data_IF_027904901996
#
_entry.id   IF_027904901996
#
_cell.length_a   1.000
_cell.length_b   1.000
_cell.length_c   1.000
_cell.angle_alpha   90.00
_cell.angle_beta   90.00
_cell.angle_gamma   90.00
#
_symmetry.space_group_name_H-M   'P 1'
#
loop_
_entity.id
_entity.type
_entity.pdbx_description
1 polymer ?
#
# COMPACT_ATOMS: atom_id res chain seq x y z
N UNK A 1 -0.97 3.09 13.78
CA UNK A 1 -0.49 3.25 12.62
C UNK A 1 0.02 2.42 12.09
N UNK A 2 -0.76 1.99 10.69
CA UNK A 2 0.07 0.00 10.40
C UNK A 2 0.91 0.04 9.95
N UNK A 3 1.88 -0.62 10.71
CA UNK A 3 3.40 -0.40 9.99
C UNK A 3 3.46 -2.00 9.17
N UNK A 4 2.68 -2.85 9.41
CA UNK A 4 2.76 -4.38 8.84
C UNK A 4 1.95 -5.01 8.48
N UNK A 5 1.30 -5.62 7.81
CA UNK A 5 0.17 -6.66 6.89
C UNK A 5 0.91 -7.57 6.00
N UNK A 6 -0.01 -8.53 6.09
CA UNK A 6 -0.11 -9.67 5.08
C UNK A 6 -0.52 -9.31 3.72
N UNK A 7 0.20 -9.40 2.47
CA UNK A 7 -0.50 -9.04 1.61
C UNK A 7 -1.27 -10.12 0.60
N UNK A 8 -2.07 -9.77 -0.28
CA UNK A 8 -3.12 -11.28 -1.04
C UNK A 8 -1.53 -11.50 -1.74
N UNK A 9 -1.42 -12.68 -2.10
CA UNK A 9 -0.26 -13.24 -2.93
C UNK A 9 -1.06 -14.13 -3.74
N UNK A 10 -1.81 -14.90 -3.86
CA UNK A 10 -2.75 -15.78 -4.37
C UNK A 10 -2.94 -15.29 -5.52
N UNK A 11 -3.15 -15.86 -6.31
CA UNK A 11 -3.87 -14.87 -8.12
C UNK A 11 -5.43 -15.42 -7.95
N UNK A 12 -5.82 -16.57 -7.72
CA UNK A 12 -7.00 -16.59 -7.74
C UNK A 12 -8.02 -15.83 -6.14
N UNK A 13 -7.30 -15.35 -6.19
CA UNK A 13 -8.16 -14.57 -4.34
C UNK A 13 -8.03 -13.51 -4.61
N UNK A 14 -6.87 -12.89 -5.66
CA UNK A 14 -6.87 -11.22 -6.20
C UNK A 14 -7.75 -11.59 -7.39
N UNK A 15 -7.91 -12.67 -8.28
CA UNK A 15 -9.04 -11.96 -9.38
C UNK A 15 -10.23 -12.43 -9.08
N UNK A 16 -10.32 -13.38 -7.87
CA UNK A 16 -12.02 -13.13 -7.20
C UNK A 16 -12.49 -11.74 -6.72
N UNK A 17 -11.32 -11.34 -5.94
CA UNK A 17 -11.95 -10.37 -5.24
C UNK A 17 -11.50 -8.74 -6.13
N UNK A 18 -10.33 -8.66 -6.63
CA UNK A 18 -10.68 -7.71 -7.66
C UNK A 18 -10.40 -7.63 -8.94
N UNK A 19 -10.27 -8.74 -9.58
CA UNK A 19 -10.12 -8.96 -11.06
C UNK A 19 -8.69 -9.11 -11.44
N UNK A 20 -7.98 -8.70 -10.84
CA UNK A 20 -6.65 -8.83 -11.13
C UNK A 20 -5.52 -9.59 -11.18
N UNK A 21 -4.31 -10.19 -11.57
CA UNK A 21 -3.18 -11.02 -10.90
C UNK A 21 -2.29 -10.35 -11.04
N UNK A 22 -1.43 -11.30 -10.02
CA UNK A 22 0.05 -10.76 -10.30
C UNK A 22 0.60 -10.82 -11.29
N UNK A 23 1.65 -10.20 -11.64
CA UNK A 23 3.04 -10.27 -12.41
C UNK A 23 3.71 -11.32 -12.50
N UNK A 24 3.83 -12.23 -13.25
CA UNK A 24 5.26 -13.27 -13.12
C UNK A 24 6.47 -13.08 -13.03
N UNK A 25 7.13 -13.78 -12.27
CA UNK A 25 8.83 -14.13 -12.02
C UNK A 25 8.54 -12.49 -11.10
N UNK A 26 8.00 -12.96 -10.15
CA UNK A 26 7.98 -11.87 -8.73
C UNK A 26 7.33 -12.86 -7.69
N UNK A 27 8.42 -13.19 -6.39
CA UNK A 27 8.10 -14.01 -5.15
C UNK A 27 7.84 -13.05 -4.25
N UNK A 28 6.49 -12.76 -3.93
CA UNK A 28 5.49 -11.87 -3.00
C UNK A 28 6.14 -11.98 -1.32
N UNK A 29 6.41 -10.62 -1.05
CA UNK A 29 6.61 -11.09 0.59
C UNK A 29 5.15 -11.85 1.70
N UNK A 30 5.49 -12.14 2.38
CA UNK A 30 4.58 -13.25 3.55
C UNK A 30 4.12 -11.75 4.65
N UNK A 31 5.09 -11.11 4.57
CA UNK A 31 4.70 -10.17 5.62
C UNK A 31 5.71 -8.30 4.64
N UNK A 32 4.42 -6.96 4.30
CA UNK A 32 4.75 -6.13 4.25
C UNK A 32 4.89 -5.26 5.21
N UNK A 33 6.06 -4.54 4.67
CA UNK A 33 6.62 -3.56 5.83
C UNK A 33 7.51 -2.35 5.78
N UNK A 34 7.67 -1.15 5.80
CA UNK A 34 8.55 -0.10 5.13
C UNK A 34 9.58 -0.53 4.51
N UNK A 35 9.50 0.09 3.35
CA UNK A 35 10.79 -0.31 2.57
C UNK A 35 10.70 -1.83 1.84
N UNK A 36 9.52 -2.31 2.82
CA UNK A 36 9.63 -4.01 1.47
C UNK A 36 8.57 -3.72 0.63
N UNK A 37 9.01 -4.14 -1.04
CA UNK A 37 7.96 -4.54 -2.33
C UNK A 37 6.83 -5.18 -2.25
N UNK A 38 5.80 -4.98 -2.15
CA UNK A 38 4.60 -5.70 -2.13
C UNK A 38 3.75 -5.18 -3.26
N UNK A 39 2.42 -6.11 -3.28
CA UNK A 39 1.73 -5.61 -4.36
C UNK A 39 0.75 -4.73 -4.03
N UNK A 40 0.51 -4.21 -5.03
CA UNK A 40 -0.47 -2.96 -5.57
C UNK A 40 -0.82 -2.88 -6.70
N UNK A 41 -2.25 -2.11 -6.40
CA UNK A 41 -3.30 -2.13 -7.55
C UNK A 41 -3.42 -1.06 -8.33
N UNK A 42 -2.82 -0.20 -9.33
CA UNK A 42 -3.29 0.63 -10.08
C UNK A 42 -3.93 0.78 -11.24
N UNK A 43 -4.03 2.40 -12.07
CA UNK A 43 -5.43 2.04 -12.53
C UNK A 43 -3.69 1.42 -14.30
N UNK A 44 -5.16 0.70 -15.07
CA UNK A 44 -3.76 0.19 -15.73
C UNK A 44 -3.95 1.29 -17.12
N UNK A 45 -2.60 1.39 -17.64
CA UNK A 45 -2.77 2.48 -18.53
C UNK A 45 -1.52 2.01 -19.79
N UNK A 46 -2.42 2.38 -20.97
CA UNK A 46 -3.78 2.15 -21.63
C UNK A 46 -4.42 1.67 -20.92
N UNK A 47 -6.04 2.32 -20.63
CA UNK A 47 -7.59 1.41 -19.84
C UNK A 47 -8.17 0.67 -21.19
N UNK A 48 -7.20 -1.04 -20.66
CA UNK A 48 -8.29 -1.76 -21.59
C UNK A 48 -9.57 -1.76 -21.32
N UNK A 49 -10.17 -2.16 -22.34
CA UNK A 49 -11.75 -2.82 -22.14
C UNK A 49 -12.31 -3.88 -21.36
N UNK A 50 -11.40 -5.01 -20.44
CA UNK A 50 -11.13 -5.83 -19.69
C UNK A 50 -10.99 -5.61 -18.35
N UNK A 51 -10.01 -4.98 -18.11
CA UNK A 51 -9.60 -4.25 -16.74
C UNK A 51 -9.26 -2.84 -16.23
N UNK A 52 -10.18 -2.58 -15.19
CA UNK A 52 -9.93 -1.10 -14.85
C UNK A 52 -8.48 -0.64 -13.96
N UNK A 53 -7.88 -1.64 -13.84
CA UNK A 53 -6.76 -1.51 -12.73
C UNK A 53 -5.59 -2.87 -13.36
N UNK A 54 -4.40 -2.91 -13.01
CA UNK A 54 -3.19 -3.79 -13.13
C UNK A 54 -2.88 -3.92 -11.35
N UNK A 55 -2.18 -5.09 -11.08
CA UNK A 55 -1.47 -5.00 -10.01
C UNK A 55 0.13 -5.14 -10.36
N UNK A 56 0.92 -4.44 -9.62
CA UNK A 56 2.08 -4.03 -9.95
C UNK A 56 2.74 -4.04 -8.05
N UNK A 57 3.91 -3.81 -8.01
CA UNK A 57 4.92 -3.96 -6.89
C UNK A 57 5.57 -2.62 -6.93
N UNK A 58 5.39 -2.37 -5.62
CA UNK A 58 6.33 -1.00 -5.08
C UNK A 58 6.51 -1.41 -3.48
N UNK A 59 7.42 -0.07 -3.31
CA UNK A 59 8.46 -0.26 -2.42
C UNK A 59 6.71 0.53 -1.29
N UNK A 60 6.61 -0.33 0.02
CA UNK A 60 5.94 0.34 1.05
C UNK A 60 6.63 1.16 2.03
N UNK A 61 5.87 2.75 1.65
CA UNK A 61 6.93 3.74 2.05
C UNK A 61 7.12 4.94 0.76
N UNK A 62 6.16 5.65 0.16
CA UNK A 62 6.32 6.71 -0.83
C UNK A 62 7.32 7.81 -0.55
N UNK A 63 8.11 7.50 -2.34
CA UNK A 63 8.80 7.93 -2.40
C UNK A 63 8.93 9.37 -2.96
N UNK A 64 8.97 10.64 -2.81
CA UNK A 64 8.84 11.99 -3.30
C UNK A 64 9.98 12.30 -4.04
N UNK A 65 9.77 12.96 -5.45
CA UNK A 65 10.96 13.29 -6.33
C UNK A 65 12.07 13.39 -5.63
N UNK A 66 12.01 14.27 -4.65
CA UNK A 66 13.14 14.85 -3.57
C UNK A 66 13.86 13.89 -2.70
N UNK A 67 13.32 12.55 -2.67
CA UNK A 67 13.73 11.50 -1.69
C UNK A 67 15.73 11.10 -2.66
N UNK A 68 16.66 11.31 -1.71
CA UNK A 68 17.80 10.56 -1.89
C UNK A 68 18.29 8.89 -2.26
N UNK A 69 17.40 8.75 -1.39
CA UNK A 69 17.40 7.29 -1.06
C UNK A 69 16.51 6.48 -0.35
N UNK A 70 16.05 5.08 -0.47
CA UNK A 70 14.68 4.72 -0.46
C UNK A 70 14.62 4.56 0.93
N UNK A 71 15.40 5.22 1.72
CA UNK A 71 14.94 4.58 3.39
C UNK A 71 14.50 5.98 3.94
N UNK A 72 13.88 6.75 3.25
CA UNK A 72 12.84 7.73 3.06
C UNK A 72 11.39 6.76 3.37
N UNK A 73 11.71 6.05 3.01
CA UNK A 73 10.31 5.11 2.90
C UNK A 73 9.43 4.61 4.40
N UNK A 74 10.76 5.06 5.16
CA UNK A 74 10.18 4.54 6.82
C UNK A 74 9.66 5.96 7.15
N UNK A 75 9.46 6.83 6.73
CA UNK A 75 8.61 8.03 7.17
C UNK A 75 7.59 8.63 6.53
N UNK A 76 7.33 7.49 5.35
CA UNK A 76 6.22 8.05 4.42
C UNK A 76 5.21 6.50 3.94
N UNK A 77 5.50 5.46 5.06
CA UNK A 77 4.30 4.12 4.63
C UNK A 77 3.14 4.35 4.73
N UNK A 78 2.49 5.24 5.76
CA UNK A 78 1.33 6.10 6.32
C UNK A 78 1.41 7.39 5.56
N UNK A 79 0.13 7.60 5.21
CA UNK A 79 -0.58 9.03 4.77
C UNK A 79 -1.89 9.61 5.66
N UNK A 80 -1.38 10.10 6.26
CA UNK A 80 -3.01 10.96 6.75
C UNK A 80 -4.11 11.83 6.34
N UNK A 81 -4.82 11.15 5.76
CA UNK A 81 -5.89 11.68 4.84
C UNK A 81 -5.91 13.74 5.51
N UNK A 82 -5.83 14.21 6.56
CA UNK A 82 -6.42 14.82 6.50
C UNK A 82 -5.52 16.41 6.22
N UNK A 83 -3.89 15.46 6.25
CA UNK A 83 -2.43 16.11 5.88
C UNK A 83 -2.09 15.92 4.09
N UNK A 84 -2.90 15.08 3.73
CA UNK A 84 -2.23 13.73 2.39
C UNK A 84 -2.15 15.39 1.16
N UNK A 85 -3.21 16.22 0.83
CA UNK A 85 -2.93 17.28 0.00
C UNK A 85 -1.83 18.65 0.39
N UNK A 86 -1.45 18.64 1.39
CA UNK A 86 -0.31 19.55 1.38
C UNK A 86 0.85 19.28 2.52
N UNK A 87 0.81 17.66 2.72
CA UNK A 87 2.68 17.21 3.07
C UNK A 87 3.44 17.12 1.27
N UNK A 88 4.63 17.83 1.88
CA UNK A 88 5.54 17.75 0.44
C UNK A 88 5.41 16.53 -0.28
N UNK A 89 5.47 15.26 0.61
CA UNK A 89 5.94 14.12 0.23
C UNK A 89 4.59 13.20 -0.40
N UNK A 90 3.31 14.06 0.11
CA UNK A 90 1.92 13.26 -0.72
C UNK A 90 1.43 13.99 -1.76
N UNK A 91 1.78 15.24 -1.55
CA UNK A 91 0.33 16.63 -2.02
C UNK A 91 0.57 16.25 -3.87
N UNK A 92 1.97 15.87 -3.97
CA UNK A 92 2.04 15.50 -5.85
C UNK A 92 1.07 14.14 -6.01
N UNK A 93 1.62 13.35 -5.59
CA UNK A 93 0.59 12.43 -5.85
C UNK A 93 -1.12 12.39 -6.12
N UNK A 94 -1.25 13.01 -4.65
CA UNK A 94 -2.88 13.03 -4.71
C UNK A 94 -3.57 13.93 -5.96
N UNK A 95 -3.02 15.39 -6.19
CA UNK A 95 -3.09 15.97 -7.24
C UNK A 95 -2.93 15.39 -8.50
N UNK A 96 -2.18 14.52 -8.84
CA UNK A 96 -2.08 13.87 -9.93
C UNK A 96 -3.39 12.99 -10.14
N UNK A 97 -4.01 12.60 -9.04
CA UNK A 97 -4.63 11.35 -9.04
C UNK A 97 -3.98 10.19 -8.77
N UNK A 98 -2.90 10.13 -8.28
CA UNK A 98 -2.00 8.84 -8.78
C UNK A 98 -2.85 7.76 -6.94
N UNK A 99 -4.12 7.04 -7.42
CA UNK A 99 -4.08 6.55 -6.30
C UNK A 99 -4.33 5.08 -6.39
N UNK A 100 -3.70 3.87 -5.73
CA UNK A 100 -4.03 2.75 -5.43
C UNK A 100 -4.97 2.01 -4.42
N UNK A 101 -4.97 0.59 -5.03
CA UNK A 101 -5.32 0.03 -4.07
C UNK A 101 -4.69 -0.99 -3.59
N UNK A 102 -4.49 -1.39 -2.02
CA UNK A 102 -3.09 -2.17 -1.33
C UNK A 102 -4.27 -3.41 -1.14
N UNK A 103 -4.06 -5.04 -1.88
CA UNK A 103 -4.63 -6.11 -1.42
C UNK A 103 -4.09 -6.39 -0.32
N UNK A 104 -4.94 -6.21 0.89
CA UNK A 104 -4.57 -7.05 2.26
C UNK A 104 -5.16 -8.22 2.49
N UNK A 105 -4.35 -9.39 3.14
CA UNK A 105 -4.97 -10.07 3.22
C UNK A 105 -5.59 -10.00 5.48
N UNK A 106 -5.00 -9.54 5.82
CA UNK A 106 -4.53 -9.24 7.26
C UNK A 106 -3.97 -7.95 7.54
N UNK A 107 -4.35 -7.07 8.52
CA UNK A 107 -3.74 -6.29 9.09
C UNK A 107 -2.76 -6.55 10.37
N UNK A 108 -1.92 -6.01 10.82
CA UNK A 108 -1.46 -6.38 12.17
C UNK A 108 -1.15 -5.21 12.99
N UNK A 109 -2.04 -5.14 14.14
CA UNK A 109 -1.73 -3.75 14.74
C UNK A 109 -1.36 -3.89 16.72
N UNK A 110 -0.88 -3.55 17.01
CA UNK A 110 -0.37 -3.54 19.06
C UNK A 110 -1.74 -3.09 19.60
N UNK A 111 -2.29 -3.88 20.06
CA UNK A 111 -3.41 -3.41 21.40
C UNK A 111 -2.80 -3.17 22.37
N UNK A 112 -3.46 -2.12 23.55
CA UNK A 112 -2.69 -2.27 24.67
C UNK A 112 -3.98 -1.96 25.34
N UNK A 113 -5.58 -2.65 24.99
CA UNK A 113 -6.58 -2.53 25.86
C UNK A 113 -6.58 -3.77 27.09
N UNK A 114 -5.40 -4.72 27.43
CA UNK A 114 -5.54 -5.48 28.76
C UNK A 114 -4.38 -4.75 29.31
N UNK A 115 -3.71 -3.58 29.12
CA UNK A 115 -2.40 -2.76 29.81
C UNK A 115 -1.16 -3.28 29.16
N UNK A 116 -0.78 -4.29 28.68
CA UNK A 116 0.17 -5.16 28.31
C UNK A 116 0.04 -5.01 26.34
N UNK A 117 1.37 -4.66 25.81
CA UNK A 117 1.29 -4.74 23.96
C UNK A 117 0.51 -6.08 23.47
N UNK A 118 -0.02 -6.38 23.30
CA UNK A 118 -0.56 -7.60 22.48
C UNK A 118 -0.79 -7.88 20.76
N UNK A 119 -0.57 -8.44 20.12
CA UNK A 119 -0.22 -8.23 18.66
C UNK A 119 -1.85 -9.09 18.45
N UNK A 120 -2.80 -7.95 17.45
CA UNK A 120 -3.77 -8.03 17.30
C UNK A 120 -3.61 -8.34 15.48
N UNK A 121 -4.46 -9.10 14.98
CA UNK A 121 -4.85 -9.26 13.24
C UNK A 121 -6.19 -8.48 13.41
N UNK A 122 -6.25 -7.79 12.39
CA UNK A 122 -7.55 -7.46 11.55
C UNK A 122 -7.96 -8.06 10.42
N UNK A 123 -8.84 -8.94 10.20
CA UNK A 123 -9.30 -9.15 8.95
C UNK A 123 -10.86 -9.16 8.52
N UNK A 124 -11.29 -9.45 7.20
CA UNK A 124 -12.55 -9.78 7.34
C UNK A 124 -13.17 -10.96 7.98
N UNK A 125 -14.59 -10.94 8.32
CA UNK A 125 -15.25 -11.90 9.21
C UNK A 125 -15.48 -13.40 8.09
N UNK A 126 -15.22 -12.96 7.18
CA UNK A 126 -15.48 -14.40 6.25
C UNK A 126 -14.16 -14.43 5.30
N UNK A 127 -13.01 -13.83 5.71
CA UNK A 127 -11.74 -14.23 5.58
C UNK A 127 -11.23 -13.52 3.89
N UNK A 128 -12.01 -12.78 3.60
CA UNK A 128 -11.83 -12.43 2.36
C UNK A 128 -10.92 -11.56 2.47
N UNK A 129 -10.62 -11.01 1.05
CA UNK A 129 -8.86 -9.77 0.60
C UNK A 129 -9.45 -8.53 0.83
N UNK A 130 -9.03 -7.80 1.59
CA UNK A 130 -9.50 -6.52 1.86
C UNK A 130 -8.37 -5.77 0.86
N UNK A 131 -9.31 -4.39 0.03
CA UNK A 131 -9.02 -3.21 -0.50
C UNK A 131 -8.55 -2.11 0.59
N UNK A 132 -7.22 -1.70 0.69
CA UNK A 132 -7.07 -0.86 1.47
C UNK A 132 -6.51 1.15 0.29
N UNK A 133 -6.97 2.01 0.77
CA UNK A 133 -7.00 3.12 -0.27
C UNK A 133 -5.14 3.55 -0.09
N UNK A 134 -4.83 3.96 -0.82
CA UNK A 134 -3.65 4.37 -0.75
C UNK A 134 -3.26 5.35 -2.34
N UNK A 135 -2.02 6.31 -2.00
CA UNK A 135 -1.45 6.79 -2.88
C UNK A 135 0.05 5.81 -3.55
N UNK A 136 0.32 6.19 -4.68
CA UNK A 136 1.77 5.79 -5.29
C UNK A 136 2.15 7.09 -6.12
N UNK A 137 3.41 6.77 -6.63
CA UNK A 137 4.40 7.58 -7.05
C UNK A 137 5.55 7.02 -7.74
N UNK A 138 6.39 7.07 -8.55
CA UNK A 138 7.26 6.29 -9.43
C UNK A 138 8.29 7.34 -8.82
N UNK A 139 9.32 6.73 -8.62
CA UNK A 139 10.65 7.70 -8.09
C UNK A 139 11.62 6.73 -8.76
N UNK A 140 12.47 7.70 -9.12
CA UNK A 140 14.12 7.41 -9.89
C UNK A 140 14.88 7.87 -9.09
N UNK A 141 15.82 6.99 -8.53
CA UNK A 141 17.27 6.94 -7.43
C UNK A 141 18.27 7.73 -8.65
N UNK A 142 18.83 8.41 -7.93
CA UNK A 142 19.99 9.29 -8.07
C UNK A 142 20.63 8.25 -9.26
N UNK A 143 20.75 6.82 -9.53
CA UNK A 143 21.61 6.08 -10.36
C UNK A 143 21.18 5.85 -11.63
N UNK A 144 19.47 6.62 -11.83
CA UNK A 144 18.49 6.22 -12.75
C UNK A 144 17.61 5.39 -12.55
N UNK A 145 17.11 4.52 -11.48
CA UNK A 145 16.63 3.46 -11.49
C UNK A 145 15.00 3.87 -11.00
N UNK A 146 14.21 3.14 -11.62
CA UNK A 146 13.20 3.60 -11.52
C UNK A 146 11.76 2.68 -10.73
N UNK A 147 11.49 2.97 -9.76
CA UNK A 147 10.26 2.10 -9.11
C UNK A 147 9.37 2.68 -8.50
N UNK A 148 8.32 2.10 -8.31
CA UNK A 148 7.04 2.35 -8.01
C UNK A 148 7.17 2.43 -6.37
N UNK A 149 6.64 3.29 -5.59
CA UNK A 149 6.59 3.29 -4.18
C UNK A 149 4.87 3.53 -3.72
N UNK A 150 4.40 3.20 -2.63
CA UNK A 150 3.14 3.37 -2.32
C UNK A 150 3.08 3.83 -0.61
N UNK A 151 1.95 4.30 0.02
CA UNK A 151 1.66 5.01 1.08
C UNK A 151 0.57 4.44 1.31
N UNK A 152 -0.27 4.22 2.67
CA UNK A 152 -1.26 3.71 3.10
C UNK A 152 -2.21 5.02 3.67
N UNK A 153 -3.29 5.02 2.80
CA UNK A 153 -4.39 6.35 3.90
C UNK A 153 -4.74 5.65 5.16
N UNK A 154 -4.29 6.70 6.13
CA UNK A 154 -4.95 6.99 7.42
C UNK A 154 -5.75 7.77 7.79
N UNK A 155 -7.11 7.31 8.78
CA UNK A 155 -8.17 8.44 9.27
C UNK A 155 -7.82 7.76 11.07
N UNK A 156 -8.37 8.96 11.21
CA UNK A 156 -8.52 8.91 12.83
C UNK A 156 -9.39 7.48 13.11
N UNK A 157 -9.22 7.03 14.53
CA UNK A 157 -9.83 5.98 14.97
C UNK A 157 -10.86 6.31 16.10
N UNK A 158 -10.72 7.19 16.49
CA UNK A 158 -11.30 7.58 17.78
C UNK A 158 -12.95 7.54 17.95
N UNK A 159 -13.31 6.80 18.81
CA UNK A 159 -14.94 5.89 18.57
C UNK A 159 -15.37 5.31 17.62
N UNK A 160 -14.24 4.33 16.90
CA UNK A 160 -14.74 3.88 15.85
C UNK A 160 -15.26 2.15 16.62
N UNK A 161 -16.40 1.92 16.29
CA UNK A 161 -17.25 0.84 16.92
C UNK A 161 -17.19 -0.28 16.09
#
# INVERSE_FOLDING_TARGET
MCSNYEPVTDNHRLLARFGVTLPEGVDPTSCASAGVMAPVIVRAEPRPAEALGEARFGLMGLLPHFATDPGFARHTYNCRTETMKSKPAFRESWWAGRRCVIPVQRLSEWSYASGRPEMWHIQQADESPMGLAGLWSEWTSPAGETLLSFSMLTLNADGHA
#
